data_IF_169388812716
#
_entry.id   IF_169388812716
#
_cell.length_a   1.000
_cell.length_b   1.000
_cell.length_c   1.000
_cell.angle_alpha   90.00
_cell.angle_beta   90.00
_cell.angle_gamma   90.00
#
_symmetry.space_group_name_H-M   'P 1'
#
loop_
_entity.id
_entity.type
_entity.pdbx_description
1 polymer ?
#
# COMPACT_ATOMS: atom_id res chain seq x y z
N UNK A 1 2.84 -15.12 10.11
CA UNK A 1 0.98 -14.82 10.23
C UNK A 1 0.57 -13.97 10.05
N UNK A 2 -0.55 -14.07 9.40
CA UNK A 2 -1.54 -13.51 8.57
C UNK A 2 -2.28 -13.48 9.51
N UNK A 3 -3.26 -11.85 9.60
CA UNK A 3 -4.26 -11.18 10.38
C UNK A 3 -5.32 -11.30 9.66
N UNK A 4 -6.61 -11.45 9.09
CA UNK A 4 -7.78 -11.26 8.13
C UNK A 4 -8.51 -10.18 9.62
N UNK A 5 -8.74 -8.70 8.94
CA UNK A 5 -9.59 -8.21 9.99
C UNK A 5 -10.76 -7.55 9.00
N UNK A 6 -12.15 -8.28 8.82
CA UNK A 6 -12.94 -8.50 8.36
C UNK A 6 -13.91 -7.05 8.68
N UNK A 7 -14.40 -5.66 8.17
CA UNK A 7 -14.83 -4.60 8.89
C UNK A 7 -15.71 -3.94 7.78
N UNK A 8 -16.94 -3.74 7.87
CA UNK A 8 -18.03 -3.16 7.29
C UNK A 8 -17.44 -1.32 7.36
N UNK A 9 -17.87 -0.67 6.07
CA UNK A 9 -17.77 0.53 6.44
C UNK A 9 -18.30 1.31 7.42
N UNK A 10 -17.67 2.64 8.35
CA UNK A 10 -17.76 2.84 10.16
C UNK A 10 -17.39 2.35 11.14
N UNK A 11 -16.81 0.70 10.63
CA UNK A 11 -16.94 -0.76 11.75
C UNK A 11 -15.63 -0.34 12.27
N UNK A 12 -14.61 1.29 12.28
CA UNK A 12 -13.52 1.39 12.80
C UNK A 12 -11.97 0.57 12.43
N UNK A 13 -12.37 0.49 10.99
CA UNK A 13 -10.81 -0.03 10.53
C UNK A 13 -9.77 0.77 10.73
N UNK A 14 -9.99 2.29 10.30
CA UNK A 14 -8.58 3.11 10.62
C UNK A 14 -8.30 3.16 12.04
N UNK A 15 -9.33 2.48 12.84
CA UNK A 15 -8.92 2.45 14.38
C UNK A 15 -7.93 1.30 14.52
N UNK A 16 -8.35 0.41 14.33
CA UNK A 16 -7.61 -1.01 14.45
C UNK A 16 -6.57 -1.10 13.22
N UNK A 17 -6.43 -0.43 12.44
CA UNK A 17 -5.18 -0.53 11.64
C UNK A 17 -3.73 0.71 12.50
N UNK A 18 -4.43 1.80 12.92
CA UNK A 18 -3.71 2.64 13.66
C UNK A 18 -3.12 2.02 15.08
N UNK A 19 -3.84 1.24 15.77
CA UNK A 19 -3.80 0.44 16.48
C UNK A 19 -2.67 -0.55 16.48
N UNK A 20 -2.50 -1.48 15.06
CA UNK A 20 -1.65 -2.11 15.00
C UNK A 20 -0.54 -1.78 14.74
N UNK A 21 -0.45 -0.66 13.91
CA UNK A 21 0.71 -0.42 12.96
C UNK A 21 1.17 0.74 14.48
N UNK A 22 0.60 1.01 15.68
CA UNK A 22 1.52 1.51 16.98
C UNK A 22 2.15 0.04 17.58
N UNK A 23 1.16 -0.70 17.77
CA UNK A 23 1.75 -1.94 18.43
C UNK A 23 3.29 -2.40 18.03
N UNK A 24 3.27 -2.20 16.29
CA UNK A 24 4.65 -2.61 15.94
C UNK A 24 5.76 -1.23 15.93
N UNK A 25 5.45 -0.41 16.01
CA UNK A 25 6.24 0.54 17.18
C UNK A 25 6.85 0.55 18.24
N UNK A 26 6.10 0.04 19.05
CA UNK A 26 6.35 0.17 20.14
C UNK A 26 7.22 -0.72 20.99
N UNK A 27 6.18 -2.22 20.30
CA UNK A 27 7.06 -3.40 20.61
C UNK A 27 7.17 -4.51 19.83
N UNK A 28 7.60 -5.77 20.14
CA UNK A 28 7.50 -6.82 18.94
C UNK A 28 7.16 -8.40 20.07
N UNK A 29 6.79 -9.13 19.49
CA UNK A 29 6.30 -10.45 19.54
C UNK A 29 7.87 -11.87 19.79
N UNK A 30 8.05 -11.81 21.45
CA UNK A 30 8.86 -13.20 21.48
C UNK A 30 8.85 -14.44 20.82
N UNK A 31 9.64 -15.00 21.08
CA UNK A 31 9.89 -16.11 20.59
C UNK A 31 8.68 -17.27 21.11
N UNK A 32 8.20 -16.93 22.64
CA UNK A 32 6.45 -17.43 23.00
C UNK A 32 5.97 -17.01 22.58
N UNK A 33 5.69 -16.00 21.74
CA UNK A 33 4.67 -15.19 21.01
C UNK A 33 3.74 -14.16 22.13
N UNK A 34 4.41 -14.01 23.38
CA UNK A 34 4.06 -12.62 23.86
C UNK A 34 4.68 -11.48 23.42
N UNK A 35 3.71 -10.74 23.61
CA UNK A 35 4.22 -8.99 23.22
C UNK A 35 4.95 -8.62 24.22
N UNK A 36 6.04 -7.98 24.12
CA UNK A 36 6.79 -7.48 24.64
C UNK A 36 7.15 -6.04 24.27
N UNK A 37 7.57 -4.88 25.16
CA UNK A 37 7.69 -3.55 24.64
C UNK A 37 9.13 -3.09 24.31
N UNK A 38 9.63 -2.21 23.45
CA UNK A 38 10.65 -2.43 23.17
C UNK A 38 11.47 -1.19 24.14
N UNK A 39 12.47 -1.76 24.84
CA UNK A 39 13.49 -1.04 25.77
C UNK A 39 13.79 0.24 25.24
N UNK A 40 14.50 0.66 23.86
CA UNK A 40 14.68 1.89 23.03
C UNK A 40 14.48 1.84 21.65
N UNK A 41 13.58 3.07 21.15
CA UNK A 41 13.36 3.13 19.92
C UNK A 41 14.13 3.09 18.99
N UNK A 42 14.54 1.76 18.36
CA UNK A 42 15.13 0.90 17.18
C UNK A 42 15.05 1.80 14.79
N UNK A 43 14.58 2.78 14.71
CA UNK A 43 13.97 3.46 13.84
C UNK A 43 12.63 2.28 13.17
N UNK A 44 11.95 1.80 14.13
CA UNK A 44 11.28 0.41 14.03
C UNK A 44 10.30 0.54 12.47
N UNK A 45 9.86 2.39 12.33
CA UNK A 45 8.90 2.43 11.58
C UNK A 45 10.11 2.07 9.97
N UNK A 46 10.96 2.15 9.72
CA UNK A 46 11.62 1.63 8.41
C UNK A 46 11.71 0.16 8.07
N UNK A 47 11.18 -0.64 9.15
CA UNK A 47 10.94 -2.23 8.94
C UNK A 47 9.10 -2.29 8.85
N UNK A 48 8.47 -1.16 8.74
CA UNK A 48 6.91 -1.48 9.10
C UNK A 48 6.47 -0.78 7.38
N UNK A 49 5.79 -1.38 6.45
CA UNK A 49 4.91 -0.90 5.19
C UNK A 49 3.76 -1.33 5.51
N UNK A 50 2.94 -0.11 5.22
CA UNK A 50 1.62 -0.06 5.25
C UNK A 50 1.38 0.71 3.90
N UNK A 51 0.18 0.17 3.42
CA UNK A 51 -0.02 0.25 1.78
C UNK A 51 -1.42 0.64 1.91
N UNK A 52 -2.07 1.87 0.93
CA UNK A 52 -3.45 2.09 1.23
C UNK A 52 -3.83 2.37 -0.79
N UNK A 53 -5.11 2.43 -1.05
CA UNK A 53 -5.63 2.52 -2.25
C UNK A 53 -5.70 4.02 -2.81
N UNK A 54 -5.47 4.93 -1.99
CA UNK A 54 -5.87 6.10 -2.02
C UNK A 54 -4.72 7.48 -1.81
N UNK A 55 -4.10 8.16 -2.39
CA UNK A 55 -3.60 9.84 -1.62
C UNK A 55 -3.93 9.53 -0.71
N UNK A 56 -5.01 9.88 -0.39
CA UNK A 56 -5.59 10.60 0.86
C UNK A 56 -6.21 9.68 1.86
N UNK A 57 -5.82 8.66 1.95
CA UNK A 57 -6.00 7.65 3.16
C UNK A 57 -4.42 7.53 3.38
N UNK A 58 -3.48 7.50 2.41
CA UNK A 58 -1.93 7.62 3.01
C UNK A 58 -2.12 8.89 4.07
N UNK A 59 -1.98 9.83 3.41
CA UNK A 59 -2.10 10.85 4.60
C UNK A 59 -2.72 11.10 5.81
N UNK A 60 -4.13 10.71 5.37
CA UNK A 60 -4.59 10.34 7.22
C UNK A 60 -4.21 9.59 7.81
N UNK A 61 -3.53 8.04 7.37
CA UNK A 61 -3.32 7.57 7.98
C UNK A 61 -1.86 7.83 8.65
N UNK A 62 -0.77 8.47 8.00
CA UNK A 62 0.36 8.88 8.39
C UNK A 62 0.02 9.92 9.43
N UNK A 63 -1.15 11.03 9.12
CA UNK A 63 -1.14 12.03 10.18
C UNK A 63 -1.97 11.16 11.49
N UNK A 64 -2.51 10.51 11.58
CA UNK A 64 -3.31 9.53 12.77
C UNK A 64 -2.15 9.19 13.62
N UNK A 65 -1.66 8.35 13.07
CA UNK A 65 -0.04 7.36 13.59
C UNK A 65 0.52 8.56 14.37
N UNK A 66 1.14 9.50 13.70
CA UNK A 66 2.07 10.89 14.20
C UNK A 66 1.09 11.27 15.82
N UNK A 67 -0.09 11.68 15.50
CA UNK A 67 -1.08 12.24 16.49
C UNK A 67 -1.36 11.25 17.32
N UNK A 68 -1.57 10.11 17.31
CA UNK A 68 -2.14 8.77 18.44
C UNK A 68 -0.60 9.01 19.61
N UNK A 69 0.71 9.04 18.40
CA UNK A 69 1.91 8.64 19.22
C UNK A 69 2.56 9.90 20.03
N UNK A 70 1.44 11.11 19.34
CA UNK A 70 2.05 12.83 20.18
C UNK A 70 0.91 12.49 21.72
N UNK A 71 0.02 11.66 21.31
CA UNK A 71 -1.08 11.60 22.71
C UNK A 71 -0.28 10.83 23.55
N UNK A 72 -0.06 9.95 23.23
CA UNK A 72 0.80 8.21 23.80
C UNK A 72 2.13 9.20 24.39
N UNK A 73 3.08 9.99 23.83
CA UNK A 73 3.86 10.48 24.22
C UNK A 73 3.87 12.12 25.56
N UNK A 74 2.62 12.16 25.40
CA UNK A 74 2.58 13.89 26.22
C UNK A 74 1.40 13.93 26.95
N UNK A 75 0.32 13.13 26.76
CA UNK A 75 -1.38 13.03 27.22
C UNK A 75 -1.46 11.42 27.05
N UNK A 76 -0.69 10.91 27.99
CA UNK A 76 -0.88 8.78 27.52
C UNK A 76 -2.34 8.69 27.84
N UNK A 77 -2.78 9.45 28.79
CA UNK A 77 -4.17 8.83 29.60
C UNK A 77 -4.77 9.34 28.39
N UNK A 78 -5.28 10.15 27.62
CA UNK A 78 -6.15 10.63 26.89
C UNK A 78 -6.10 9.88 25.47
N UNK A 79 -5.17 8.88 25.62
CA UNK A 79 -5.34 8.11 24.43
C UNK A 79 -6.00 6.91 24.41
N UNK A 80 -6.91 6.57 23.41
CA UNK A 80 -8.17 5.63 23.49
C UNK A 80 -7.20 4.18 23.57
N UNK A 81 -6.33 4.06 22.82
CA UNK A 81 -5.23 2.77 23.30
C UNK A 81 -4.36 2.11 24.33
N UNK A 82 -4.49 3.44 25.07
CA UNK A 82 -3.47 3.42 26.14
C UNK A 82 -3.63 1.98 27.04
N UNK A 83 -5.20 1.71 27.17
CA UNK A 83 -5.41 0.42 28.61
C UNK A 83 -4.87 -0.63 27.47
N UNK A 84 -5.50 -0.96 26.36
CA UNK A 84 -4.97 -2.38 25.26
C UNK A 84 -3.21 -2.32 25.67
N UNK A 85 -3.13 -1.41 25.13
CA UNK A 85 -1.17 -0.87 25.29
C UNK A 85 -1.00 -1.58 26.38
N UNK A 86 -1.46 -1.26 27.37
CA UNK A 86 -0.43 -1.86 28.89
C UNK A 86 -1.21 -3.57 29.19
N UNK A 87 -1.85 -3.78 28.74
CA UNK A 87 -2.20 -5.27 28.95
C UNK A 87 -1.92 -5.88 28.16
N UNK A 88 -1.57 -5.58 26.63
CA UNK A 88 -0.92 -6.41 25.52
C UNK A 88 0.59 -6.22 26.14
N UNK A 89 1.31 -5.38 26.24
CA UNK A 89 2.74 -5.24 26.71
C UNK A 89 2.78 -5.87 27.84
N UNK A 90 1.98 -6.08 29.01
CA UNK A 90 2.24 -6.31 30.28
C UNK A 90 2.91 -5.28 31.00
N UNK A 91 2.47 -3.50 30.50
CA UNK A 91 3.65 -2.21 30.97
C UNK A 91 2.74 -1.36 31.15
N UNK A 92 3.24 -0.28 32.36
CA UNK A 92 3.00 0.87 33.11
C UNK A 92 2.69 2.06 32.16
N UNK A 93 2.04 2.75 32.52
CA UNK A 93 1.70 4.33 31.37
C UNK A 93 3.09 4.85 31.19
N UNK A 94 3.77 4.87 32.46
CA UNK A 94 5.19 5.57 31.84
C UNK A 94 6.42 4.99 30.84
N UNK A 95 6.34 4.08 31.38
CA UNK A 95 7.02 3.12 30.27
C UNK A 95 6.45 3.20 28.98
N UNK A 96 4.94 3.60 28.59
CA UNK A 96 4.34 3.44 27.08
C UNK A 96 5.07 4.71 26.81
N UNK A 97 4.35 6.15 27.85
CA UNK A 97 5.25 7.27 27.54
C UNK A 97 6.38 7.32 27.12
N UNK A 98 7.35 6.51 27.57
CA UNK A 98 8.67 6.77 27.68
C UNK A 98 9.09 6.73 26.07
N UNK A 99 8.65 5.03 25.80
CA UNK A 99 9.21 4.40 24.20
C UNK A 99 8.25 5.26 23.40
N UNK A 100 7.22 5.87 23.48
CA UNK A 100 6.21 6.67 22.60
C UNK A 100 6.95 7.87 22.19
N UNK A 101 7.52 8.54 23.22
CA UNK A 101 8.21 9.67 23.00
C UNK A 101 9.43 9.74 22.10
N UNK A 102 10.12 8.34 22.54
CA UNK A 102 10.98 8.50 21.68
C UNK A 102 10.79 7.46 20.44
N UNK A 103 9.82 6.91 20.06
CA UNK A 103 9.57 6.99 18.96
C UNK A 103 9.28 7.96 18.39
N UNK A 104 8.77 8.87 18.77
CA UNK A 104 8.06 9.88 17.92
C UNK A 104 8.93 11.02 17.58
N UNK A 105 10.15 10.99 18.19
CA UNK A 105 10.92 11.62 18.26
C UNK A 105 12.12 11.34 16.69
N UNK A 106 12.23 9.85 17.12
CA UNK A 106 13.12 9.36 15.66
C UNK A 106 12.03 9.23 14.63
N UNK A 107 11.11 9.19 14.39
CA UNK A 107 10.41 8.84 13.54
C UNK A 107 10.12 10.55 12.91
N UNK A 108 10.03 11.80 13.44
CA UNK A 108 10.15 12.79 12.82
C UNK A 108 11.54 13.52 12.22
N UNK A 109 12.55 12.68 13.28
CA UNK A 109 13.69 13.28 12.27
C UNK A 109 13.98 12.00 11.19
N UNK A 110 13.14 11.19 10.84
CA UNK A 110 13.79 10.38 10.21
C UNK A 110 12.16 10.24 9.17
N UNK A 111 11.48 10.86 8.80
CA UNK A 111 10.15 10.90 8.13
C UNK A 111 10.44 10.40 7.10
N UNK A 112 11.40 11.02 6.47
CA UNK A 112 11.40 10.37 4.89
C UNK A 112 11.24 8.34 4.71
N UNK A 113 11.95 7.68 5.52
CA UNK A 113 11.43 6.52 5.41
C UNK A 113 9.77 5.94 6.45
N UNK A 114 8.82 6.80 6.72
CA UNK A 114 7.98 6.05 7.35
C UNK A 114 6.71 5.85 6.04
N UNK A 115 7.14 4.57 5.99
CA UNK A 115 7.04 3.84 4.16
C UNK A 115 4.96 3.20 4.77
N UNK A 116 4.38 4.57 4.58
CA UNK A 116 3.04 4.57 4.34
C UNK A 116 3.05 5.05 2.84
N UNK A 117 2.60 4.26 2.09
CA UNK A 117 2.22 4.26 0.18
C UNK A 117 0.87 4.27 0.11
N UNK A 118 0.71 4.18 -1.04
CA UNK A 118 -0.02 3.55 -1.98
C UNK A 118 0.02 2.09 -2.64
N UNK A 119 -0.81 1.42 -2.73
CA UNK A 119 -0.23 -0.18 -3.32
C UNK A 119 0.55 0.09 -4.76
N UNK A 120 -0.10 0.98 -6.05
CA UNK A 120 1.15 1.62 -6.95
C UNK A 120 1.95 1.89 -6.69
N UNK A 121 2.31 3.24 -5.67
CA UNK A 121 3.62 3.73 -5.43
C UNK A 121 4.52 2.75 -4.72
N UNK A 122 4.26 1.84 -4.26
CA UNK A 122 5.19 0.28 -3.68
C UNK A 122 5.32 -0.42 -4.59
N UNK A 123 4.36 -0.60 -5.32
CA UNK A 123 4.87 -1.95 -6.50
C UNK A 123 5.44 -1.08 -7.82
N UNK A 124 5.92 0.61 -7.86
CA UNK A 124 6.48 1.05 -8.70
C UNK A 124 8.27 1.40 -8.37
N UNK A 125 8.15 1.29 -6.89
CA UNK A 125 9.06 1.24 -6.05
C UNK A 125 9.59 -0.23 -6.00
N UNK A 126 8.78 -1.14 -6.32
CA UNK A 126 9.26 -2.44 -6.23
C UNK A 126 10.03 -2.68 -7.68
N UNK A 127 9.22 -2.31 -8.81
CA UNK A 127 9.73 -2.50 -10.21
C UNK A 127 10.95 -1.89 -10.43
N UNK A 128 11.20 -0.36 -9.77
CA UNK A 128 12.52 0.25 -10.07
C UNK A 128 13.39 -0.46 -9.38
N UNK A 129 13.38 -1.00 -8.60
CA UNK A 129 14.52 -1.91 -7.65
C UNK A 129 15.08 -3.15 -8.73
N UNK A 130 14.17 -3.44 -9.30
CA UNK A 130 14.30 -4.96 -10.15
C UNK A 130 14.37 -5.24 -11.33
N UNK A 131 14.85 -3.42 -11.88
CA UNK A 131 14.15 -3.68 -13.59
C UNK A 131 15.52 -4.40 -14.28
N UNK A 132 17.19 -4.13 -13.57
CA UNK A 132 17.80 -5.49 -14.34
C UNK A 132 17.48 -6.43 -14.03
N UNK A 133 16.89 -7.40 -13.19
CA UNK A 133 16.67 -9.10 -13.01
C UNK A 133 15.63 -8.77 -14.03
N UNK A 134 14.32 -8.00 -14.09
CA UNK A 134 13.12 -8.10 -15.65
C UNK A 134 13.56 -7.67 -17.00
N UNK A 135 14.60 -7.54 -16.55
CA UNK A 135 15.47 -7.03 -18.28
C UNK A 135 14.92 -5.78 -18.70
N UNK A 136 14.16 -4.98 -17.67
CA UNK A 136 13.57 -3.78 -18.26
C UNK A 136 14.75 -2.59 -18.36
N UNK A 137 14.56 -1.55 -19.35
CA UNK A 137 15.96 -0.64 -19.17
C UNK A 137 16.14 0.29 -18.14
N UNK A 138 17.16 0.85 -17.54
CA UNK A 138 17.14 1.57 -16.31
C UNK A 138 16.16 2.87 -16.33
N UNK A 139 15.73 3.28 -17.75
CA UNK A 139 14.51 4.60 -17.59
C UNK A 139 13.64 3.94 -18.14
N UNK A 140 12.29 3.48 -17.42
CA UNK A 140 11.09 3.14 -17.87
C UNK A 140 10.22 4.48 -17.41
N UNK A 141 9.18 4.76 -18.14
CA UNK A 141 7.99 5.29 -17.40
C UNK A 141 6.52 4.35 -17.59
N UNK A 142 6.00 4.30 -16.69
CA UNK A 142 4.45 3.82 -16.20
C UNK A 142 3.73 4.96 -17.00
N UNK A 143 3.12 3.75 -18.03
CA UNK A 143 1.60 4.56 -18.45
C UNK A 143 0.44 4.73 -17.71
N UNK A 144 -0.14 5.30 -17.39
CA UNK A 144 -1.16 5.09 -16.50
C UNK A 144 -2.65 5.32 -17.44
N UNK A 145 -2.59 5.55 -18.32
CA UNK A 145 -3.47 5.96 -19.45
C UNK A 145 -4.03 4.66 -20.28
N UNK A 146 -5.12 4.27 -19.75
CA UNK A 146 -5.61 2.88 -20.46
C UNK A 146 -5.58 3.14 -21.58
N UNK A 147 -6.36 3.74 -21.90
CA UNK A 147 -7.08 4.39 -23.33
C UNK A 147 -5.32 4.65 -24.38
N UNK A 148 -5.01 5.25 -24.06
CA UNK A 148 -3.73 5.38 -25.11
C UNK A 148 -3.09 4.00 -24.99
N UNK A 149 -2.52 3.25 -24.01
CA UNK A 149 -1.61 2.17 -24.29
C UNK A 149 -2.81 1.18 -25.36
N UNK A 150 -4.21 0.76 -24.76
CA UNK A 150 -4.96 0.19 -25.99
C UNK A 150 -4.75 0.85 -27.01
N UNK A 151 -5.17 1.96 -27.54
CA UNK A 151 -5.04 2.77 -28.96
C UNK A 151 -3.97 2.10 -29.65
N UNK A 152 -2.50 2.35 -29.20
CA UNK A 152 -0.98 2.06 -29.21
C UNK A 152 -1.22 0.74 -29.69
N UNK A 153 -1.47 -0.40 -28.67
CA UNK A 153 -1.37 -1.79 -28.85
C UNK A 153 -2.46 -2.27 -30.10
N UNK A 154 -3.76 -1.64 -30.51
CA UNK A 154 -4.72 -2.08 -31.48
C UNK A 154 -3.75 -1.12 -32.77
N UNK A 155 -2.87 -0.43 -33.15
CA UNK A 155 -2.28 0.47 -33.98
C UNK A 155 -1.09 -0.62 -34.54
N UNK A 156 -0.46 -0.44 -33.48
CA UNK A 156 0.55 -1.84 -33.47
C UNK A 156 0.32 -3.47 -34.25
N UNK A 157 -0.58 -3.71 -33.51
CA UNK A 157 -1.28 -4.76 -34.12
C UNK A 157 -2.37 -4.47 -35.60
N UNK A 158 -2.56 -3.40 -36.15
CA UNK A 158 -3.26 -3.24 -37.57
C UNK A 158 -1.72 -3.15 -38.02
N UNK A 159 -0.48 -2.65 -38.03
CA UNK A 159 0.34 -2.32 -38.72
C UNK A 159 1.40 -3.63 -39.05
N UNK A 160 1.31 -4.76 -38.15
CA UNK A 160 1.88 -6.00 -37.86
C UNK A 160 0.90 -6.98 -38.73
N UNK A 161 -0.69 -6.97 -39.14
CA UNK A 161 -1.27 -7.90 -40.17
C UNK A 161 -1.17 -7.90 -41.32
N UNK A 162 -0.07 -6.58 -42.01
CA UNK A 162 0.36 -6.90 -43.29
C UNK A 162 1.37 -7.67 -43.14
N UNK A 163 1.95 -8.46 -42.32
CA UNK A 163 2.74 -9.62 -42.73
C UNK A 163 2.10 -11.00 -43.15
N UNK A 164 2.73 -11.38 -43.68
CA UNK A 164 2.64 -13.03 -44.10
C UNK A 164 1.91 -13.65 -43.21
N UNK A 165 2.68 -13.83 -41.83
CA UNK A 165 2.55 -14.88 -41.44
C UNK A 165 1.10 -14.36 -40.57
N UNK A 166 0.27 -13.30 -40.60
CA UNK A 166 -0.64 -12.84 -39.88
C UNK A 166 -2.00 -12.66 -40.50
N UNK A 167 -2.28 -13.50 -41.65
CA UNK A 167 -3.41 -13.92 -43.01
C UNK A 167 -4.55 -14.28 -42.15
N UNK A 168 -4.30 -15.15 -41.15
CA UNK A 168 -5.12 -15.85 -40.33
C UNK A 168 -6.36 -14.75 -39.42
N UNK A 169 -5.65 -13.67 -38.76
CA UNK A 169 -6.04 -12.85 -37.75
C UNK A 169 -6.44 -11.53 -38.76
N UNK A 170 -5.38 -11.38 -40.18
CA UNK A 170 -6.85 -10.54 -41.26
C UNK A 170 -8.11 -10.72 -40.92
N UNK A 171 -8.26 -12.22 -41.81
CA UNK A 171 -9.34 -12.53 -42.65
C UNK A 171 -10.34 -13.05 -41.62
N UNK A 172 -9.96 -13.02 -40.37
CA UNK A 172 -10.87 -13.38 -39.09
C UNK A 172 -11.68 -11.86 -38.89
N UNK A 173 -11.00 -10.67 -38.73
CA UNK A 173 -10.98 -9.83 -38.09
C UNK A 173 -12.17 -9.16 -39.52
N UNK A 174 -11.94 -9.21 -40.73
CA UNK A 174 -12.86 -9.07 -42.20
C UNK A 174 -14.11 -9.95 -42.07
N UNK A 175 -14.03 -10.83 -41.23
CA UNK A 175 -15.35 -11.71 -41.28
C UNK A 175 -16.26 -11.18 -39.95
N UNK A 176 -15.86 -10.87 -39.02
CA UNK A 176 -15.88 -10.02 -37.64
C UNK A 176 -16.70 -8.79 -37.90
N UNK A 177 -15.96 -7.99 -38.88
CA UNK A 177 -16.51 -6.91 -39.12
C UNK A 177 -17.47 -6.88 -40.28
N UNK A 178 -17.72 -7.92 -40.94
CA UNK A 178 -18.91 -8.42 -41.88
C UNK A 178 -20.44 -8.48 -41.20
N UNK A 179 -20.26 -9.78 -40.22
CA UNK A 179 -21.39 -10.12 -39.63
C UNK A 179 -21.74 -9.00 -38.57
N UNK A 180 -20.53 -8.20 -38.34
CA UNK A 180 -21.45 -6.98 -37.26
C UNK A 180 -22.21 -5.65 -38.21
N UNK A 181 -21.37 -5.47 -39.46
CA UNK A 181 -22.54 -4.45 -40.55
C UNK A 181 -23.62 -5.49 -40.77
N UNK A 182 -23.58 -6.26 -40.94
CA UNK A 182 -25.22 -7.05 -41.49
C UNK A 182 -25.99 -7.28 -40.25
N UNK A 183 -25.49 -7.46 -39.04
CA UNK A 183 -26.25 -7.26 -37.74
C UNK A 183 -27.15 -5.66 -37.35
N UNK A 184 -26.08 -4.39 -37.87
CA UNK A 184 -26.21 -3.19 -37.78
C UNK A 184 -27.44 -3.06 -38.73
N UNK A 185 -27.26 -3.57 -40.27
CA UNK A 185 -28.50 -3.13 -41.13
C UNK A 185 -30.08 -3.77 -40.39
N UNK A 186 -30.28 -5.28 -39.79
CA UNK A 186 -31.10 -5.85 -39.48
C UNK A 186 -31.72 -4.52 -38.58
N UNK A 187 -31.10 -3.55 -37.79
CA UNK A 187 -31.89 -2.92 -36.94
C UNK A 187 -32.22 -1.57 -37.11
N UNK A 188 -32.36 -1.38 -38.84
CA UNK A 188 -32.76 -0.20 -39.21
C UNK A 188 -33.99 -0.38 -39.69
#
# INVERSE_FOLDING_TARGET
>A
MLHIYKASAGSGKTYTLTLEYIKLLLGYRDEQGRYRLYRKSDAQHRRILAVTFTNKATEEMKHRIVFQLDILAHDTEKSPYVDGLMQLFGCTVEQIRGIASETLYVLLHDFSYFNISTIDRFFQQVLRNFTREIGLQGSFEIEMDNDFVTASAIDRMYSELSDVDQKGLLNWLIHYAEERIELSLIHI
#
